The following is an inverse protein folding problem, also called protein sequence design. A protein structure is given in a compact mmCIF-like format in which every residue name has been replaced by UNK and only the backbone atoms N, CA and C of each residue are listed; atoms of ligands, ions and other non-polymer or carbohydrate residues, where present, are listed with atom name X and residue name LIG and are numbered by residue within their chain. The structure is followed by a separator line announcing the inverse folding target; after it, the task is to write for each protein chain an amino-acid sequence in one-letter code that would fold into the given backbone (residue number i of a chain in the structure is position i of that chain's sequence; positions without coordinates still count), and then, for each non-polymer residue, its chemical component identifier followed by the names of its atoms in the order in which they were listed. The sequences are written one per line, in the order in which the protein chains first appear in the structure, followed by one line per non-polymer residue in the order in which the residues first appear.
data_IF_345436058432
#
_entry.id   IF_345436058432
#
_cell.length_a   1.000
_cell.length_b   1.000
_cell.length_c   1.000
_cell.angle_alpha   90.00
_cell.angle_beta   90.00
_cell.angle_gamma   90.00
#
_symmetry.space_group_name_H-M   'P 1'
#
loop_
_entity.id
_entity.type
_entity.pdbx_description
1 polymer ?
#
# COMPACT_ATOMS: atom_id res chain seq x y z
N UNK A 1 -1.48 -5.56 -29.18
CA UNK A 1 -1.98 -6.64 -28.37
C UNK A 1 -1.98 -6.18 -26.54
N UNK A 2 -3.31 -5.84 -26.32
CA UNK A 2 -3.39 -5.54 -25.02
C UNK A 2 -2.12 -6.74 -24.21
N UNK A 3 -1.17 -6.08 -23.66
CA UNK A 3 -0.83 -7.17 -22.55
C UNK A 3 -1.44 -8.06 -21.38
N UNK A 4 -2.26 -8.96 -21.82
CA UNK A 4 -3.41 -9.67 -21.09
C UNK A 4 -2.65 -10.34 -20.00
N UNK A 5 -1.26 -10.70 -20.02
CA UNK A 5 -0.17 -10.75 -18.73
C UNK A 5 -0.22 -9.98 -18.01
N UNK A 6 -0.15 -9.18 -18.27
CA UNK A 6 0.26 -8.15 -16.85
C UNK A 6 -1.09 -7.60 -16.82
N UNK A 7 -2.08 -7.41 -17.18
CA UNK A 7 -3.63 -7.18 -16.28
C UNK A 7 -3.72 -8.91 -15.52
N UNK A 8 -3.37 -10.02 -15.61
CA UNK A 8 -3.92 -10.92 -14.91
C UNK A 8 -3.06 -11.03 -13.95
N UNK A 9 -1.28 -10.23 -13.95
CA UNK A 9 -0.49 -10.39 -12.83
C UNK A 9 -1.25 -9.20 -11.73
N UNK A 10 -1.38 -8.04 -12.29
CA UNK A 10 -2.38 -6.80 -11.69
C UNK A 10 -3.16 -7.53 -10.62
N UNK A 11 -4.23 -8.04 -11.18
CA UNK A 11 -5.47 -9.04 -10.48
C UNK A 11 -5.17 -9.62 -9.81
N UNK A 12 -4.10 -10.72 -9.63
CA UNK A 12 -3.30 -11.67 -8.89
C UNK A 12 -3.00 -10.85 -7.36
N UNK A 13 -2.02 -9.89 -7.84
CA UNK A 13 -1.55 -8.98 -6.56
C UNK A 13 -2.37 -8.16 -5.67
N UNK A 14 -3.81 -7.99 -6.78
CA UNK A 14 -5.01 -7.13 -6.03
C UNK A 14 -5.88 -8.18 -5.14
N UNK A 15 -5.77 -9.63 -5.50
CA UNK A 15 -6.46 -10.58 -4.64
C UNK A 15 -5.77 -10.67 -3.65
N UNK A 16 -4.26 -10.73 -3.27
CA UNK A 16 -3.27 -11.51 -2.41
C UNK A 16 -3.98 -10.06 -1.36
N UNK A 17 -3.62 -8.70 -1.89
CA UNK A 17 -4.11 -7.42 -1.20
C UNK A 17 -5.06 -7.29 -0.34
N UNK A 18 -6.10 -7.70 -1.15
CA UNK A 18 -7.25 -7.88 -0.39
C UNK A 18 -7.60 -8.86 0.79
N UNK A 19 -6.91 -9.97 0.28
CA UNK A 19 -6.99 -11.07 1.53
C UNK A 19 -5.95 -10.52 2.76
N UNK A 20 -5.18 -9.65 2.40
CA UNK A 20 -4.31 -9.64 3.38
C UNK A 20 -5.14 -8.83 4.33
N UNK A 21 -5.66 -7.76 3.85
CA UNK A 21 -6.86 -7.03 4.94
C UNK A 21 -7.59 -7.74 6.11
N UNK A 22 -8.16 -8.92 5.44
CA UNK A 22 -8.71 -9.97 6.21
C UNK A 22 -8.01 -10.51 7.41
N UNK A 23 -6.65 -11.47 6.77
CA UNK A 23 -6.02 -11.62 8.03
C UNK A 23 -5.20 -10.71 9.00
N UNK A 24 -5.50 -9.07 8.48
CA UNK A 24 -4.86 -8.51 9.52
C UNK A 24 -6.04 -7.83 10.31
N UNK A 25 -7.08 -8.01 9.78
CA UNK A 25 -8.20 -7.86 10.68
C UNK A 25 -8.16 -9.01 12.26
N UNK A 26 -7.97 -10.34 11.66
CA UNK A 26 -8.71 -11.40 12.34
C UNK A 26 -6.69 -11.57 13.32
N UNK A 27 -5.58 -10.88 12.96
CA UNK A 27 -4.89 -11.03 13.74
C UNK A 27 -4.34 -10.19 14.54
N UNK A 28 -4.71 -9.02 14.25
CA UNK A 28 -5.05 -7.71 14.89
C UNK A 28 -5.65 -8.16 16.58
N UNK A 29 -6.65 -9.01 16.37
CA UNK A 29 -7.68 -9.30 17.16
C UNK A 29 -7.35 -10.30 18.30
N UNK A 30 -6.11 -11.11 18.03
CA UNK A 30 -5.58 -12.26 18.41
C UNK A 30 -4.31 -11.77 19.46
N UNK A 31 -3.62 -11.03 18.69
CA UNK A 31 -2.35 -10.72 18.77
C UNK A 31 -2.14 -9.18 18.71
N UNK A 32 -1.65 -8.60 20.07
CA UNK A 32 -1.72 -6.92 20.10
C UNK A 32 -0.85 -5.90 18.49
N UNK A 33 -1.57 -5.19 18.01
CA UNK A 33 -1.81 -4.33 17.33
C UNK A 33 -0.19 -4.52 16.61
N UNK A 34 0.77 -3.34 17.08
CA UNK A 34 1.70 -3.15 16.77
C UNK A 34 2.66 -4.87 17.03
N UNK A 35 2.38 -5.45 17.85
CA UNK A 35 3.09 -7.16 17.68
C UNK A 35 3.09 -7.62 16.22
N UNK A 36 1.94 -7.43 15.98
CA UNK A 36 1.43 -8.30 14.55
C UNK A 36 2.09 -7.76 13.05
N UNK A 37 2.01 -5.96 13.45
CA UNK A 37 2.84 -5.27 12.43
C UNK A 37 3.86 -5.61 12.45
N UNK A 38 5.02 -5.88 13.64
CA UNK A 38 5.93 -5.93 13.51
C UNK A 38 6.28 -7.50 13.29
N UNK A 39 6.00 -8.67 13.65
CA UNK A 39 5.89 -9.92 13.30
C UNK A 39 6.16 -9.91 11.44
N UNK A 40 5.24 -9.54 11.16
CA UNK A 40 4.92 -9.66 9.76
C UNK A 40 6.03 -8.44 8.66
N UNK A 41 6.14 -7.60 9.67
CA UNK A 41 7.28 -6.72 8.92
C UNK A 41 8.79 -7.38 8.83
N UNK A 42 9.06 -8.20 9.91
CA UNK A 42 10.33 -8.95 9.69
C UNK A 42 10.34 -10.33 9.36
N UNK A 43 9.09 -11.39 9.62
CA UNK A 43 9.07 -12.13 7.98
C UNK A 43 9.12 -11.41 6.74
N UNK A 44 8.33 -10.33 6.17
CA UNK A 44 8.74 -10.12 5.08
C UNK A 44 10.32 -9.84 4.94
N UNK A 45 10.78 -8.78 5.17
CA UNK A 45 12.42 -8.43 5.81
C UNK A 45 13.18 -10.23 5.48
N UNK A 46 13.14 -10.97 6.45
CA UNK A 46 13.78 -12.21 6.12
C UNK A 46 13.58 -12.83 4.92
N UNK A 47 12.46 -12.93 4.66
CA UNK A 47 11.82 -13.53 3.32
C UNK A 47 12.55 -12.57 1.76
N UNK A 48 12.85 -11.61 1.73
CA UNK A 48 13.31 -10.37 0.83
C UNK A 48 15.12 -11.08 0.85
N UNK A 49 15.33 -10.85 2.05
CA UNK A 49 17.05 -11.36 2.26
C UNK A 49 17.47 -12.48 1.69
N UNK A 50 16.64 -13.57 1.85
CA UNK A 50 16.74 -14.91 0.77
C UNK A 50 16.48 -15.01 -0.18
N UNK A 51 15.39 -13.84 -0.79
CA UNK A 51 15.34 -14.03 -2.43
C UNK A 51 16.06 -13.24 -2.81
N UNK A 52 16.57 -11.94 -2.41
CA UNK A 52 17.76 -11.65 -2.85
C UNK A 52 19.18 -12.21 -2.72
N UNK A 53 19.56 -13.17 -1.93
CA UNK A 53 20.35 -14.12 -2.18
C UNK A 53 20.66 -15.11 -2.82
N UNK A 54 18.94 -15.88 -2.99
CA UNK A 54 18.86 -16.78 -4.13
C UNK A 54 19.54 -16.29 -5.76
N UNK A 55 18.55 -14.89 -5.79
CA UNK A 55 18.73 -14.25 -6.56
C UNK A 55 20.23 -13.66 -7.70
N UNK A 56 21.00 -13.40 -6.48
CA UNK A 56 22.35 -12.96 -6.54
C UNK A 56 23.37 -14.27 -6.56
N UNK A 57 22.92 -15.28 -5.74
CA UNK A 57 23.52 -16.52 -6.43
C UNK A 57 23.41 -17.28 -7.89
N UNK A 58 22.45 -17.26 -8.44
CA UNK A 58 21.42 -18.14 -9.67
C UNK A 58 22.11 -17.10 -10.79
N UNK A 59 22.11 -15.87 -10.21
CA UNK A 59 21.95 -14.58 -11.80
C UNK A 59 23.46 -15.47 -12.32
N UNK A 60 23.31 -15.69 -13.58
CA UNK A 60 24.45 -15.91 -14.88
C UNK A 60 25.45 -14.78 -14.84
N UNK A 61 26.76 -15.31 -15.12
CA UNK A 61 27.67 -13.62 -14.86
C UNK A 61 27.28 -12.90 -15.95
N UNK A 62 26.57 -13.06 -17.10
CA UNK A 62 26.32 -12.13 -17.98
C UNK A 62 24.94 -10.96 -16.89
N UNK A 63 24.14 -11.56 -16.08
CA UNK A 63 23.13 -11.37 -15.50
C UNK A 63 23.99 -10.12 -14.53
N UNK A 64 24.92 -10.50 -13.77
CA UNK A 64 25.53 -9.72 -13.13
C UNK A 64 26.55 -8.60 -13.11
N UNK A 65 26.73 -9.00 -14.25
CA UNK A 65 27.71 -7.70 -15.07
C UNK A 65 26.45 -6.60 -15.31
N UNK A 66 25.02 -6.93 -16.18
CA UNK A 66 24.21 -5.85 -16.00
C UNK A 66 23.83 -5.39 -15.01
N UNK A 67 23.59 -5.91 -13.51
CA UNK A 67 23.12 -5.81 -12.47
C UNK A 67 24.64 -5.16 -11.82
N UNK A 68 25.85 -5.21 -12.11
CA UNK A 68 27.06 -4.19 -11.77
C UNK A 68 27.51 -3.26 -12.57
N UNK A 69 26.88 -3.08 -14.09
CA UNK A 69 27.21 -2.10 -14.88
C UNK A 69 26.65 -0.82 -14.70
N UNK A 70 27.30 0.25 -14.89
CA UNK A 70 27.25 1.43 -14.51
C UNK A 70 25.91 2.31 -15.12
N UNK A 71 25.20 1.70 -15.62
CA UNK A 71 23.93 1.99 -15.95
C UNK A 71 22.85 1.30 -15.18
N UNK A 72 23.07 0.57 -14.17
CA UNK A 72 21.92 0.17 -13.37
C UNK A 72 22.07 0.72 -11.62
N UNK A 73 23.58 1.22 -11.92
CA UNK A 73 24.19 1.68 -10.36
C UNK A 73 22.94 3.07 -10.01
N UNK A 74 22.31 3.05 -9.45
CA UNK A 74 21.68 4.86 -9.32
C UNK A 74 22.84 5.76 -8.81
N UNK A 75 23.19 6.55 -10.02
CA UNK A 75 23.89 7.80 -10.16
C UNK A 75 23.93 8.43 -9.01
N UNK A 76 22.96 8.17 -8.17
CA UNK A 76 22.85 9.38 -6.92
C UNK A 76 23.97 8.72 -5.74
N UNK A 77 24.35 9.29 -5.20
CA UNK A 77 25.21 9.35 -3.86
C UNK A 77 24.17 8.66 -2.45
N UNK A 78 22.74 8.07 -3.17
CA UNK A 78 21.79 8.46 -1.36
C UNK A 78 21.17 7.02 -1.54
N UNK A 79 21.51 6.45 -2.05
CA UNK A 79 20.57 5.30 -2.49
C UNK A 79 20.19 4.67 -0.64
N UNK A 80 20.72 4.59 0.20
CA UNK A 80 20.87 4.07 1.81
C UNK A 80 19.65 5.42 2.40
N UNK A 81 20.10 6.64 2.47
CA UNK A 81 19.33 7.55 3.26
C UNK A 81 17.52 7.18 2.37
N UNK A 82 17.72 7.35 0.75
CA UNK A 82 16.53 7.62 0.63
C UNK A 82 15.68 6.08 1.18
N UNK A 83 16.52 5.10 1.17
CA UNK A 83 15.74 4.02 1.71
C UNK A 83 15.36 3.79 3.04
N UNK A 84 15.85 4.50 3.97
CA UNK A 84 15.75 5.19 5.06
C UNK A 84 14.35 5.85 5.06
N UNK A 85 14.28 6.90 4.47
CA UNK A 85 13.16 8.22 4.35
C UNK A 85 12.23 6.89 3.81
N UNK A 86 12.08 6.34 3.26
CA UNK A 86 11.13 5.33 2.17
C UNK A 86 10.58 4.96 3.31
N UNK A 87 11.88 3.81 4.34
CA UNK A 87 10.96 2.70 5.08
C UNK A 87 10.07 3.79 6.44
N UNK A 88 11.00 4.79 6.56
CA UNK A 88 10.14 5.55 8.08
C UNK A 88 8.67 5.82 7.47
N UNK A 89 8.87 6.52 6.12
CA UNK A 89 7.56 6.49 6.05
C UNK A 89 6.35 5.67 5.63
N UNK A 90 7.01 4.37 5.23
CA UNK A 90 5.98 2.94 4.96
C UNK A 90 5.53 2.42 6.15
N UNK A 91 6.90 2.60 7.52
CA UNK A 91 6.32 2.01 8.99
C UNK A 91 5.66 3.04 9.71
N UNK A 92 5.86 4.13 9.28
CA UNK A 92 4.27 5.28 10.09
C UNK A 92 3.28 4.52 9.07
N UNK A 93 2.96 4.37 8.02
CA UNK A 93 1.51 4.51 7.36
C UNK A 93 1.07 3.06 7.57
N UNK A 94 1.63 1.67 7.90
CA UNK A 94 1.29 1.03 8.04
C UNK A 94 1.15 0.45 9.64
N UNK A 95 1.92 1.39 10.32
CA UNK A 95 1.17 1.49 11.98
C UNK A 95 -0.21 2.25 12.36
N UNK A 96 -0.23 3.20 11.26
CA UNK A 96 -1.99 4.09 11.62
C UNK A 96 -2.89 3.15 10.48
N UNK A 97 -2.35 2.34 9.72
CA UNK A 97 -3.13 1.26 9.09
C UNK A 97 -3.79 0.40 9.67
N UNK A 98 -2.60 -0.64 10.95
CA UNK A 98 -3.29 -1.24 11.80
C UNK A 98 -3.53 -0.97 12.72
N UNK A 99 -3.40 0.13 13.34
CA UNK A 99 -3.98 0.69 14.48
C UNK A 99 -5.34 1.07 14.23
N UNK A 100 -5.47 1.78 13.06
CA UNK A 100 -7.01 1.97 12.29
C UNK A 100 -7.61 0.50 12.29
N UNK A 101 -7.16 -0.14 11.85
CA UNK A 101 -8.02 -1.92 11.94
C UNK A 101 -8.31 -1.88 13.24
N UNK A 102 -7.39 -1.55 14.14
CA UNK A 102 -7.70 -2.29 15.64
C UNK A 102 -8.69 -1.64 16.01
N UNK A 103 -8.83 -0.23 15.90
CA UNK A 103 -9.87 0.25 16.87
C UNK A 103 -11.44 0.61 16.56
N UNK A 104 -11.85 -0.40 15.33
CA UNK A 104 -13.23 -0.59 14.53
C UNK A 104 -13.82 -1.15 15.78
N UNK A 105 -15.18 -0.76 15.80
CA UNK A 105 -16.06 -1.17 16.75
C UNK A 105 -16.33 -2.91 16.49
N UNK A 106 -16.50 -3.68 17.40
CA UNK A 106 -17.03 -5.03 16.78
C UNK A 106 -18.29 -5.02 15.63
N UNK A 107 -19.03 -6.15 14.96
CA UNK A 107 -19.77 -5.88 14.05
C UNK A 107 -19.55 -4.87 12.65
N UNK A 108 -18.48 -4.16 12.43
CA UNK A 108 -18.05 -3.32 11.52
C UNK A 108 -17.54 -4.15 10.31
N UNK A 109 -17.43 -4.10 9.25
CA UNK A 109 -16.69 -4.60 8.13
C UNK A 109 -15.33 -3.94 8.54
N UNK A 110 -14.64 -4.11 9.10
CA UNK A 110 -13.52 -3.36 8.90
C UNK A 110 -11.88 -3.44 8.24
N UNK A 111 -12.25 -4.82 8.04
CA UNK A 111 -11.25 -5.13 6.66
C UNK A 111 -11.09 -4.64 5.15
N UNK A 112 -13.17 -4.60 4.70
CA UNK A 112 -13.47 -3.88 3.68
C UNK A 112 -13.27 -2.64 4.24
N UNK A 113 -13.99 -1.60 4.63
CA UNK A 113 -13.26 -0.07 5.16
C UNK A 113 -11.66 0.45 4.70
N UNK A 114 -11.09 -0.89 5.59
CA UNK A 114 -9.54 -0.23 4.99
C UNK A 114 -8.75 -0.58 3.66
N UNK A 115 -9.57 -1.48 3.33
CA UNK A 115 -8.66 -1.93 1.91
C UNK A 115 -9.32 -0.95 1.08
N UNK A 116 -10.73 -0.10 1.49
CA UNK A 116 -11.41 0.80 0.13
C UNK A 116 -11.19 2.25 0.76
N UNK A 117 -10.51 2.95 1.97
CA UNK A 117 -10.06 3.84 2.44
C UNK A 117 -8.54 4.05 2.18
N UNK A 118 -7.92 2.77 2.65
CA UNK A 118 -6.23 2.94 2.07
C UNK A 118 -6.11 3.06 0.62
N UNK A 119 -6.81 2.16 -0.21
CA UNK A 119 -6.92 2.38 -1.70
C UNK A 119 -6.77 3.92 -2.59
N UNK A 120 -7.96 4.80 -1.54
CA UNK A 120 -7.79 6.11 -2.27
C UNK A 120 -6.55 6.68 -2.18
N UNK A 121 -5.47 6.03 -1.58
CA UNK A 121 -3.88 6.76 -2.16
C UNK A 121 -3.61 6.72 -3.70
N UNK A 122 -4.07 5.78 -3.96
CA UNK A 122 -3.60 5.60 -5.61
C UNK A 122 -4.68 7.03 -6.14
N UNK A 123 -5.82 7.54 -6.02
CA UNK A 123 -6.39 8.32 -6.48
C UNK A 123 -5.64 9.45 -6.29
N UNK A 124 -5.44 9.66 -4.63
CA UNK A 124 -5.00 11.20 -4.50
C UNK A 124 -3.68 11.39 -5.30
N UNK A 125 -3.09 10.37 -5.50
CA UNK A 125 -1.53 10.33 -6.11
C UNK A 125 -1.97 10.31 -7.64
N UNK A 126 -3.07 10.16 -8.61
CA UNK A 126 -3.41 10.45 -9.41
C UNK A 126 -3.79 11.83 -9.52
N UNK A 127 -4.28 12.74 -9.25
CA UNK A 127 -4.73 14.31 -8.73
C UNK A 127 -3.55 15.02 -8.12
N UNK A 128 -2.35 14.65 -7.67
CA UNK A 128 -1.38 15.31 -7.36
C UNK A 128 -0.47 15.12 -8.15
N UNK A 129 -0.82 14.08 -9.05
CA UNK A 129 0.11 14.03 -10.72
C UNK A 129 -0.48 14.78 -11.72
N UNK A 130 -1.94 15.03 -11.66
CA UNK A 130 -2.49 15.55 -12.85
C UNK A 130 -2.56 17.73 -12.14
N UNK A 131 -2.07 17.61 -11.01
CA UNK A 131 -1.97 19.02 -10.74
C UNK A 131 -0.32 19.25 -11.08
N UNK A 132 0.47 18.50 -10.66
CA UNK A 132 1.78 19.02 -11.18
C UNK A 132 2.71 19.00 -12.59
N UNK A 133 1.48 18.53 -13.44
CA UNK A 133 1.43 18.06 -14.64
C UNK A 133 0.63 19.16 -15.04
N UNK A 134 -0.54 19.81 -14.83
CA UNK A 134 -1.34 21.09 -15.13
C UNK A 134 -2.35 20.57 -16.51
N UNK A 135 -2.50 18.88 -16.07
CA UNK A 135 -3.34 17.99 -17.20
C UNK A 135 -4.00 17.15 -16.62
N UNK A 136 -5.36 17.85 -16.37
CA UNK A 136 -6.68 16.98 -16.04
C UNK A 136 -6.90 16.22 -17.12
N UNK A 137 -6.80 14.48 -16.67
CA UNK A 137 -7.02 13.59 -18.06
C UNK A 137 -8.77 12.98 -17.33
N UNK A 138 -10.09 13.25 -18.36
CA UNK A 138 -11.34 12.86 -17.63
C UNK A 138 -11.48 11.58 -17.01
N UNK A 139 -10.30 10.20 -17.22
CA UNK A 139 -10.05 9.07 -16.14
C UNK A 139 -10.21 9.70 -14.91
N UNK A 140 -9.20 10.86 -14.75
CA UNK A 140 -8.86 11.39 -13.17
C UNK A 140 -9.96 11.62 -12.54
N UNK A 141 -10.77 12.49 -13.29
CA UNK A 141 -12.24 13.04 -12.60
C UNK A 141 -13.12 11.81 -12.44
N UNK A 142 -13.18 11.23 -13.48
CA UNK A 142 -13.91 9.90 -13.37
C UNK A 142 -13.71 8.91 -12.17
N UNK A 143 -12.38 8.84 -11.99
CA UNK A 143 -11.59 8.35 -10.58
C UNK A 143 -11.80 8.89 -9.30
N UNK A 144 -12.10 10.63 -9.60
CA UNK A 144 -12.08 10.74 -8.13
C UNK A 144 -13.80 10.36 -7.62
N UNK A 145 -14.73 10.65 -8.51
CA UNK A 145 -16.21 10.82 -8.53
C UNK A 145 -16.15 9.87 -8.13
N UNK A 146 -15.69 8.47 -8.66
CA UNK A 146 -16.60 7.03 -8.17
C UNK A 146 -15.74 6.32 -6.50
N UNK A 147 -14.61 7.59 -6.35
CA UNK A 147 -14.00 7.67 -4.86
C UNK A 147 -14.67 7.74 -4.03
N UNK A 148 -15.05 9.47 -4.31
CA UNK A 148 -16.44 9.82 -3.02
C UNK A 148 -17.62 9.16 -3.21
N UNK A 149 -17.72 8.76 -4.08
CA UNK A 149 -19.51 7.97 -4.37
C UNK A 149 -19.13 6.31 -3.43
N UNK A 150 -18.34 5.66 -3.90
CA UNK A 150 -17.72 4.54 -2.76
C UNK A 150 -17.38 5.09 -1.28
N UNK A 151 -16.91 5.68 -0.80
CA UNK A 151 -16.75 6.22 0.09
C UNK A 151 -17.95 6.67 1.27
N UNK A 152 -18.85 7.35 0.17
CA UNK A 152 -20.02 7.68 0.71
C UNK A 152 -21.21 6.52 1.33
N UNK A 153 -21.03 5.79 0.13
CA UNK A 153 -21.42 3.98 0.66
C UNK A 153 -21.48 3.69 1.20
N UNK A 154 -20.15 3.26 1.74
CA UNK A 154 -19.28 2.39 2.04
C UNK A 154 -19.77 2.80 3.90
N UNK A 155 -19.02 4.41 4.36
CA UNK A 155 -18.81 5.26 5.58
C UNK A 155 -20.23 6.03 6.00
N UNK A 156 -21.21 6.25 4.70
CA UNK A 156 -22.39 7.51 5.50
C UNK A 156 -23.82 6.29 5.24
N UNK A 157 -23.69 4.81 4.67
CA UNK A 157 -24.80 4.08 4.81
C UNK A 157 -26.17 3.94 5.99
N UNK A 158 -25.37 3.87 7.59
CA UNK A 158 -25.96 4.85 8.13
C UNK A 158 -25.99 6.18 9.03
N UNK A 159 -25.89 7.18 8.59
CA UNK A 159 -25.94 8.35 8.46
C UNK A 159 -24.23 8.82 8.93
N UNK A 160 -24.14 10.27 9.57
CA UNK A 160 -22.48 10.94 10.14
C UNK A 160 -22.29 9.96 11.04
N UNK A 161 -23.04 9.28 12.01
CA UNK A 161 -22.93 7.96 12.89
C UNK A 161 -21.70 6.96 12.53
N UNK A 162 -22.09 7.25 10.97
CA UNK A 162 -21.13 5.83 10.30
C UNK A 162 -19.84 6.14 10.47
N UNK A 163 -19.20 7.37 10.74
CA UNK A 163 -17.72 7.98 10.25
C UNK A 163 -17.37 7.16 11.66
N UNK A 164 -16.09 6.82 11.59
CA UNK A 164 -14.59 6.17 13.25
C UNK A 164 -13.87 6.75 12.99
N UNK A 165 -13.21 7.24 14.07
CA UNK A 165 -11.73 7.56 14.29
C UNK A 165 -10.84 6.69 13.22
N UNK A 166 -10.98 5.36 13.95
CA UNK A 166 -10.27 4.38 12.45
C UNK A 166 -10.36 5.15 10.85
N UNK A 167 -11.30 5.79 10.49
CA UNK A 167 -11.52 6.10 9.15
C UNK A 167 -10.45 7.13 9.00
N UNK A 168 -10.74 8.19 9.93
CA UNK A 168 -9.40 9.02 9.89
C UNK A 168 -7.74 8.49 9.80
N UNK A 169 -7.84 7.61 10.91
CA UNK A 169 -6.55 7.25 10.86
C UNK A 169 -6.09 6.36 9.62
N UNK A 170 -6.76 5.88 8.80
CA UNK A 170 -7.01 5.40 7.67
C UNK A 170 -6.69 5.98 5.81
N UNK A 171 -7.45 7.15 6.04
CA UNK A 171 -7.22 8.38 5.41
C UNK A 171 -5.38 8.93 5.48
N UNK A 172 -4.98 9.20 6.87
CA UNK A 172 -3.69 9.85 7.08
C UNK A 172 -3.06 8.62 7.07
N UNK A 173 -3.06 7.41 6.94
CA UNK A 173 -2.52 6.35 6.34
C UNK A 173 -2.14 6.29 4.71
N UNK A 174 -3.36 6.68 4.15
CA UNK A 174 -3.53 6.89 2.08
C UNK A 174 -2.40 8.25 2.46
N UNK A 175 -2.60 9.50 2.70
CA UNK A 175 -1.79 10.49 2.46
C UNK A 175 -0.11 10.03 2.99
N UNK A 176 0.19 9.13 3.91
CA UNK A 176 1.64 8.58 3.94
C UNK A 176 1.87 7.82 2.80
N UNK A 177 1.15 6.97 2.12
CA UNK A 177 1.40 6.09 1.53
C UNK A 177 1.48 6.90 -0.35
N UNK A 178 0.28 7.76 -0.27
CA UNK A 178 0.73 8.93 -1.22
C UNK A 178 2.23 9.82 -1.24
N UNK A 179 2.86 10.17 -0.36
CA UNK A 179 3.75 10.27 0.07
C UNK A 179 5.49 9.56 -0.09
N UNK A 180 5.11 8.17 -0.18
CA UNK A 180 5.91 6.93 -0.01
C UNK A 180 6.24 6.90 -1.80
#
# INVERSE_FOLDING_TARGET
MKNIKGSLILLLAAFIWGTAFVAQTSGSQNVGTFTFNASRSFVGAAFLVIVIMVVRLSANKNVKQEITSDEYRPKTKWPIKGGIICGCVLCTAMSLQQYGISIYPKGVAASGRAGFLTATYVVMVAVLTALIEKKIRPVIVLSVIGCISGMYLLCMKGGFSGIYAADICLLLCAVCFMCH
#
